data_IF_500840501886
#
_entry.id   IF_500840501886
#
_cell.length_a   1.000
_cell.length_b   1.000
_cell.length_c   1.000
_cell.angle_alpha   90.00
_cell.angle_beta   90.00
_cell.angle_gamma   90.00
#
_symmetry.space_group_name_H-M   'P 1'
#
loop_
_entity.id
_entity.type
_entity.pdbx_description
1 polymer ?
#
# COMPACT_ATOMS: atom_id res chain seq x y z
N UNK A 1 37.15 36.69 42.16
CA UNK A 1 36.33 35.08 42.06
C UNK A 1 37.09 34.97 40.72
N UNK A 2 37.72 34.27 40.62
CA UNK A 2 38.13 33.25 38.85
C UNK A 2 37.32 32.23 38.87
N UNK A 3 36.65 32.86 37.36
CA UNK A 3 35.69 31.11 36.93
C UNK A 3 36.77 30.55 36.63
N UNK A 4 36.28 29.11 37.16
CA UNK A 4 36.98 27.85 37.17
C UNK A 4 36.71 27.65 35.52
N UNK A 5 36.92 27.54 34.88
CA UNK A 5 36.76 26.74 33.33
C UNK A 5 37.30 25.33 33.21
N UNK A 6 35.99 24.71 33.76
CA UNK A 6 36.18 22.82 33.60
C UNK A 6 36.10 22.45 31.96
N UNK A 7 36.92 22.53 31.73
CA UNK A 7 37.37 21.89 30.57
C UNK A 7 36.55 20.75 30.35
N UNK A 8 35.91 20.31 29.58
CA UNK A 8 35.31 18.82 29.71
C UNK A 8 36.33 17.42 29.41
N UNK A 9 36.57 16.60 30.34
CA UNK A 9 36.86 15.71 30.30
C UNK A 9 37.16 15.10 29.20
N UNK A 10 37.96 14.12 28.35
CA UNK A 10 37.91 13.45 26.98
C UNK A 10 36.71 12.34 26.78
N UNK A 11 36.89 11.88 28.61
CA UNK A 11 36.18 10.73 28.53
C UNK A 11 34.33 11.20 28.87
N UNK A 12 34.17 12.35 28.89
CA UNK A 12 32.76 12.64 28.86
C UNK A 12 32.53 13.15 27.45
N UNK A 13 33.18 13.55 26.80
CA UNK A 13 32.85 13.67 25.50
C UNK A 13 32.76 12.66 24.44
N UNK A 14 33.77 11.22 25.01
CA UNK A 14 33.57 9.79 24.57
C UNK A 14 32.04 9.27 24.70
N UNK A 15 31.75 9.52 26.26
CA UNK A 15 30.52 9.27 26.67
C UNK A 15 29.43 9.81 26.15
N UNK A 16 29.10 11.06 25.81
CA UNK A 16 28.18 11.79 25.01
C UNK A 16 28.22 11.43 23.64
N UNK A 17 29.26 11.25 22.89
CA UNK A 17 29.18 10.45 21.59
C UNK A 17 29.18 8.89 21.35
N UNK A 18 29.03 8.10 22.31
CA UNK A 18 28.77 7.19 22.59
C UNK A 18 27.09 7.06 22.83
N UNK A 19 26.69 7.83 23.39
CA UNK A 19 24.84 8.01 23.74
C UNK A 19 24.31 8.51 22.47
N UNK A 20 24.78 9.29 21.90
CA UNK A 20 24.27 9.96 20.67
C UNK A 20 24.00 8.93 19.62
N UNK A 21 25.52 8.18 19.53
CA UNK A 21 25.19 6.87 18.48
C UNK A 21 24.17 5.98 19.19
N UNK A 22 24.20 5.66 19.80
CA UNK A 22 23.01 5.18 20.40
C UNK A 22 21.64 5.15 20.28
N UNK A 23 21.31 6.82 20.82
CA UNK A 23 20.29 7.32 20.07
C UNK A 23 19.63 7.38 18.48
N UNK A 24 20.80 7.46 17.69
CA UNK A 24 20.87 7.61 16.37
C UNK A 24 20.48 6.25 15.99
N UNK A 25 20.69 5.10 16.29
CA UNK A 25 20.53 3.89 15.87
C UNK A 25 19.03 3.18 16.40
N UNK A 26 18.60 3.93 17.66
CA UNK A 26 17.12 3.67 17.91
C UNK A 26 16.32 4.13 17.23
N UNK A 27 16.27 5.29 16.84
CA UNK A 27 15.73 6.22 16.00
C UNK A 27 15.30 5.82 14.67
N UNK A 28 16.38 5.27 14.04
CA UNK A 28 16.47 4.31 12.82
C UNK A 28 15.66 3.43 12.54
N UNK A 29 15.24 2.67 13.36
CA UNK A 29 14.70 1.89 13.41
C UNK A 29 13.25 1.87 13.86
N UNK A 30 12.66 2.65 14.87
CA UNK A 30 11.53 3.47 14.41
C UNK A 30 10.55 3.41 13.05
N UNK A 31 11.91 4.70 12.32
CA UNK A 31 11.55 4.59 10.87
C UNK A 31 11.21 4.23 10.09
N UNK A 32 11.64 2.68 10.49
CA UNK A 32 11.73 1.52 9.31
C UNK A 32 10.01 1.03 9.77
N UNK A 33 10.24 1.01 11.10
CA UNK A 33 8.42 0.03 11.20
C UNK A 33 7.70 1.38 10.79
N UNK A 34 7.55 2.41 11.48
CA UNK A 34 6.48 3.07 10.82
C UNK A 34 6.05 3.34 9.53
N UNK A 35 7.21 3.25 8.10
CA UNK A 35 7.29 2.75 7.07
C UNK A 35 6.16 1.74 6.93
N UNK A 36 6.79 0.40 7.42
CA UNK A 36 6.30 -0.82 6.84
C UNK A 36 5.10 -0.64 7.20
N UNK A 37 4.24 -0.73 8.48
CA UNK A 37 3.21 -0.21 8.67
C UNK A 37 2.33 0.68 7.92
N UNK A 38 2.71 1.87 7.39
CA UNK A 38 1.97 2.93 6.31
C UNK A 38 1.67 1.73 4.89
N UNK A 39 2.71 0.88 4.41
CA UNK A 39 2.62 -0.03 3.28
C UNK A 39 1.45 -1.50 3.60
N UNK A 40 1.73 -1.80 4.75
CA UNK A 40 0.24 -2.92 4.80
C UNK A 40 -0.80 -2.39 4.94
N UNK A 41 -0.60 -1.15 5.90
CA UNK A 41 -2.45 -0.54 5.44
C UNK A 41 -2.56 -0.25 4.25
N UNK A 42 -1.72 0.19 3.50
CA UNK A 42 -2.30 0.38 2.39
C UNK A 42 -3.17 -0.34 1.33
N UNK A 43 -2.13 -1.79 1.51
CA UNK A 43 -2.42 -3.25 0.91
C UNK A 43 -3.38 -3.63 1.55
N UNK A 44 -3.70 -3.77 3.00
CA UNK A 44 -5.28 -3.83 3.07
C UNK A 44 -6.49 -3.41 3.11
N UNK A 45 -6.28 -1.88 2.77
CA UNK A 45 -7.23 -1.37 2.23
C UNK A 45 -7.14 -1.16 1.08
N UNK A 46 -6.62 -1.74 0.12
CA UNK A 46 -6.94 -2.09 -1.12
C UNK A 46 -7.11 -3.03 -1.57
N UNK A 47 -7.05 -4.08 -0.85
CA UNK A 47 -7.67 -5.56 -0.68
C UNK A 47 -9.03 -5.45 -0.63
N UNK A 48 -10.00 -4.45 1.12
CA UNK A 48 -10.62 -4.18 1.48
C UNK A 48 -11.79 -3.81 0.77
N UNK A 49 -11.34 -2.87 -0.41
CA UNK A 49 -12.15 -1.96 -1.34
C UNK A 49 -12.19 -3.07 -2.41
N UNK A 50 -11.60 -4.08 -2.92
CA UNK A 50 -11.92 -4.82 -4.32
C UNK A 50 -12.80 -6.20 -3.41
N UNK A 51 -12.22 -6.42 -2.48
CA UNK A 51 -13.42 -7.89 -1.51
C UNK A 51 -15.05 -7.17 -1.38
N UNK A 52 -14.51 -5.76 -1.30
CA UNK A 52 -16.31 -5.00 -0.74
C UNK A 52 -17.02 -5.06 -2.21
N UNK A 53 -16.25 -4.46 -3.55
CA UNK A 53 -16.99 -4.81 -4.26
C UNK A 53 -17.46 -6.17 -5.08
N UNK A 54 -16.11 -7.02 -4.41
CA UNK A 54 -16.74 -7.92 -5.45
C UNK A 54 -18.11 -8.95 -4.54
N UNK A 55 -17.72 -8.73 -3.29
CA UNK A 55 -19.00 -9.29 -2.42
C UNK A 55 -20.55 -8.41 -3.08
N UNK A 56 -20.38 -6.98 -3.04
CA UNK A 56 -21.22 -6.31 -3.41
C UNK A 56 -21.89 -6.70 -4.78
N UNK A 57 -20.85 -7.53 -6.31
CA UNK A 57 -21.38 -7.95 -7.47
C UNK A 57 -22.10 -9.59 -7.21
N UNK A 58 -21.62 -9.86 -5.93
CA UNK A 58 -22.33 -11.27 -5.59
C UNK A 58 -23.89 -11.07 -5.23
N UNK A 59 -23.76 -10.21 -3.92
CA UNK A 59 -25.30 -10.15 -3.21
C UNK A 59 -26.47 -9.24 -4.01
N UNK A 60 -25.59 -8.61 -4.96
CA UNK A 60 -26.66 -7.86 -6.40
C UNK A 60 -26.91 -8.74 -7.45
N UNK A 61 -25.94 -9.17 -8.04
CA UNK A 61 -25.94 -10.25 -9.01
C UNK A 61 -25.63 -9.24 -10.38
N UNK A 62 -25.48 -7.85 -10.67
CA UNK A 62 -25.22 -7.12 -10.85
C UNK A 62 -23.44 -6.71 -11.15
N UNK A 63 -23.49 -6.72 -12.30
CA UNK A 63 -21.54 -6.39 -12.94
C UNK A 63 -21.22 -5.37 -12.58
N UNK A 64 -19.70 -5.38 -11.64
CA UNK A 64 -19.32 -4.28 -11.27
C UNK A 64 -17.86 -4.42 -12.11
N UNK A 65 -17.35 -3.39 -12.78
CA UNK A 65 -15.94 -3.01 -13.66
C UNK A 65 -15.16 -2.69 -12.81
N UNK A 66 -13.64 -2.64 -12.34
CA UNK A 66 -12.86 -2.12 -12.28
C UNK A 66 -11.65 -1.89 -13.18
N UNK A 67 -11.61 -1.06 -13.23
CA UNK A 67 -10.60 -0.28 -14.21
C UNK A 67 -8.71 0.12 -13.68
N UNK A 68 -8.36 -0.49 -13.73
CA UNK A 68 -6.84 -0.05 -13.14
C UNK A 68 -5.80 1.08 -14.72
N UNK A 69 -5.88 2.04 -13.78
CA UNK A 69 -5.22 3.26 -14.36
C UNK A 69 -3.90 2.73 -15.24
N UNK A 70 -2.98 2.78 -15.88
CA UNK A 70 -1.60 2.71 -16.15
C UNK A 70 -0.86 3.74 -15.88
N UNK A 71 -0.35 3.80 -15.01
CA UNK A 71 0.67 5.31 -14.65
C UNK A 71 0.20 5.74 -13.81
N UNK A 72 -1.32 6.07 -13.20
CA UNK A 72 -2.01 6.20 -12.28
C UNK A 72 -2.27 5.88 -10.99
N UNK A 73 -2.66 6.64 -10.01
CA UNK A 73 -2.58 6.10 -8.81
C UNK A 73 -3.94 5.86 -8.57
N UNK A 74 -4.96 5.99 -9.32
CA UNK A 74 -6.64 5.86 -9.39
C UNK A 74 -6.88 4.58 -10.37
N UNK A 75 -7.86 3.55 -9.76
CA UNK A 75 -8.36 2.79 -9.76
C UNK A 75 -10.27 3.20 -9.43
N UNK A 76 -10.67 3.21 -11.43
CA UNK A 76 -12.23 3.07 -11.80
C UNK A 76 -13.21 2.09 -11.46
N UNK A 77 -13.61 2.12 -10.69
CA UNK A 77 -14.63 1.54 -10.36
C UNK A 77 -16.25 1.98 -10.78
N UNK A 78 -16.92 1.05 -11.60
CA UNK A 78 -18.58 0.83 -12.30
C UNK A 78 -19.56 0.18 -12.31
N UNK A 79 -20.60 0.50 -12.18
CA UNK A 79 -21.65 -0.24 -12.66
C UNK A 79 -23.01 0.50 -12.98
N UNK A 80 -22.61 0.23 -13.97
CA UNK A 80 -24.12 0.94 -14.83
C UNK A 80 -25.80 0.63 -14.12
N UNK A 81 -25.44 -0.76 -13.68
CA UNK A 81 -27.25 -1.25 -13.42
C UNK A 81 -27.35 -0.55 -12.12
N UNK A 82 -25.90 -0.56 -11.09
CA UNK A 82 -25.80 0.24 -9.53
C UNK A 82 -26.07 1.70 -9.46
N UNK A 83 -25.71 2.04 -10.46
CA UNK A 83 -25.33 3.28 -10.76
C UNK A 83 -24.28 3.79 -9.66
N UNK A 84 -22.96 3.32 -9.59
CA UNK A 84 -21.79 3.67 -9.04
C UNK A 84 -20.54 4.11 -10.34
N UNK A 85 -20.09 4.76 -10.32
CA UNK A 85 -19.53 5.56 -10.62
C UNK A 85 -17.85 6.24 -9.38
N UNK A 86 -17.14 5.54 -9.05
CA UNK A 86 -16.36 5.77 -7.71
C UNK A 86 -14.90 5.51 -8.50
N UNK A 87 -14.11 6.33 -7.85
CA UNK A 87 -12.73 6.29 -7.88
C UNK A 87 -12.09 6.06 -6.71
N UNK A 88 -11.09 4.86 -6.93
CA UNK A 88 -10.55 4.67 -5.29
C UNK A 88 -8.99 4.89 -5.97
N UNK A 89 -8.37 5.74 -4.69
CA UNK A 89 -6.70 6.37 -5.06
C UNK A 89 -5.78 5.71 -3.84
N UNK A 90 -5.12 5.03 -4.19
CA UNK A 90 -4.24 4.55 -3.92
C UNK A 90 -2.98 5.51 -3.30
N UNK A 91 -3.14 5.01 -1.94
CA UNK A 91 -1.97 6.11 -1.18
C UNK A 91 -0.73 5.83 -1.49
N UNK A 92 0.38 6.96 -1.37
CA UNK A 92 1.94 7.20 -1.83
C UNK A 92 2.03 5.91 -2.67
N UNK A 93 1.30 5.69 -3.79
CA UNK A 93 1.43 4.32 -4.82
C UNK A 93 1.06 5.04 -6.07
N UNK A 94 1.24 3.95 -6.99
CA UNK A 94 0.94 4.07 -8.78
C UNK A 94 0.84 2.58 -8.88
N UNK A 95 -0.08 2.99 -10.43
CA UNK A 95 -0.21 1.31 -11.11
C UNK A 95 1.03 1.81 -11.95
N UNK A 96 1.91 0.24 -12.17
CA UNK A 96 2.76 -0.09 -13.27
C UNK A 96 2.34 0.78 -14.54
N UNK A 97 2.75 1.01 -15.06
CA UNK A 97 2.38 1.76 -16.94
C UNK A 97 2.00 0.53 -17.77
N UNK A 98 2.90 -0.81 -17.45
CA UNK A 98 3.14 -1.73 -18.29
C UNK A 98 1.65 -2.71 -18.54
N UNK A 99 0.65 -2.33 -17.01
CA UNK A 99 -0.59 -2.84 -16.98
C UNK A 99 -1.70 -2.27 -17.01
N UNK A 100 -2.14 -3.28 -18.44
CA UNK A 100 -3.92 -2.31 -18.66
C UNK A 100 -4.20 -3.43 -18.26
N UNK A 101 -5.70 -3.03 -17.43
CA UNK A 101 -5.74 -4.25 -16.66
C UNK A 101 -7.32 -3.82 -16.86
N UNK A 102 -8.68 -4.35 -16.71
CA UNK A 102 -10.12 -4.08 -16.16
C UNK A 102 -10.56 -5.50 -16.01
N UNK A 103 -10.75 -5.59 -14.58
CA UNK A 103 -11.91 -7.35 -13.88
C UNK A 103 -13.19 -6.57 -13.85
N UNK A 104 -13.89 -7.42 -14.55
CA UNK A 104 -15.48 -7.35 -14.58
C UNK A 104 -15.54 -8.16 -13.84
N UNK A 105 -16.73 -8.06 -12.04
CA UNK A 105 -17.00 -8.98 -11.31
C UNK A 105 -18.62 -9.63 -11.51
N UNK A 106 -18.99 -10.49 -11.70
CA UNK A 106 -20.45 -11.01 -11.62
C UNK A 106 -20.56 -11.92 -11.29
N UNK A 107 -21.46 -12.07 -10.28
CA UNK A 107 -21.98 -13.04 -9.51
C UNK A 107 -20.17 -13.12 -8.80
N UNK A 108 -20.33 -14.87 -8.27
CA UNK A 108 -18.72 -14.98 -7.66
C UNK A 108 -18.13 -15.04 -8.56
N UNK A 109 -17.41 -14.64 -9.93
CA UNK A 109 -16.71 -14.52 -11.01
C UNK A 109 -16.07 -13.51 -11.45
N UNK A 110 -14.63 -13.44 -10.96
CA UNK A 110 -14.42 -12.61 -12.34
C UNK A 110 -14.17 -13.02 -13.96
N UNK A 111 -14.47 -11.93 -14.87
CA UNK A 111 -14.41 -12.04 -15.95
C UNK A 111 -13.14 -12.85 -17.02
N UNK A 112 -12.08 -12.36 -16.19
CA UNK A 112 -10.80 -13.26 -16.68
C UNK A 112 -9.66 -12.64 -14.99
N UNK A 113 -8.94 -13.91 -14.90
CA UNK A 113 -7.92 -13.60 -13.99
C UNK A 113 -7.12 -12.31 -14.61
N UNK A 114 -6.53 -11.65 -13.19
CA UNK A 114 -5.67 -10.41 -13.57
C UNK A 114 -4.68 -10.49 -12.92
N UNK A 115 -3.41 -9.88 -13.28
CA UNK A 115 -2.28 -10.18 -12.45
C UNK A 115 -1.52 -8.05 -12.52
N UNK A 116 -2.33 -7.44 -11.31
CA UNK A 116 -1.49 -6.36 -11.78
C UNK A 116 -0.22 -5.90 -10.40
N UNK A 117 0.38 -5.18 -11.35
CA UNK A 117 1.62 -4.83 -10.62
C UNK A 117 1.56 -3.14 -9.83
N UNK A 118 1.50 -3.02 -9.23
CA UNK A 118 1.75 -1.57 -8.59
C UNK A 118 2.87 -1.02 -7.76
N UNK A 119 2.73 0.08 -7.37
CA UNK A 119 4.35 0.25 -6.17
C UNK A 119 3.52 0.95 -4.79
N UNK A 120 3.75 0.52 -3.99
CA UNK A 120 3.43 1.87 -2.45
C UNK A 120 4.90 1.92 -1.99
N UNK A 121 5.32 3.34 -1.94
CA UNK A 121 6.35 3.92 -1.37
C UNK A 121 7.74 3.31 -1.82
N UNK A 122 7.75 3.52 -3.41
CA UNK A 122 8.71 2.48 -4.44
C UNK A 122 9.24 1.41 -3.99
N UNK A 123 8.36 0.14 -3.24
CA UNK A 123 8.46 -1.36 -3.05
C UNK A 123 7.16 -1.81 -4.27
N UNK A 124 7.60 -2.47 -4.67
CA UNK A 124 6.93 -3.59 -5.26
C UNK A 124 5.92 -4.51 -5.04
N UNK A 125 4.54 -4.29 -5.69
CA UNK A 125 3.42 -5.58 -5.39
C UNK A 125 2.74 -5.92 -6.19
N UNK A 126 2.55 -7.38 -6.44
CA UNK A 126 1.45 -7.68 -7.29
C UNK A 126 0.15 -8.47 -6.46
N UNK A 127 -0.96 -7.33 -7.46
CA UNK A 127 -2.47 -8.12 -6.91
C UNK A 127 -3.00 -8.58 -7.68
N UNK A 128 -3.20 -10.16 -7.35
CA UNK A 128 -3.40 -11.36 -7.86
C UNK A 128 -5.30 -11.37 -7.92
N UNK A 129 -5.71 -11.28 -8.61
CA UNK A 129 -6.97 -11.66 -8.91
C UNK A 129 -7.57 -13.15 -9.57
N UNK A 130 -7.78 -13.79 -9.38
CA UNK A 130 -7.95 -14.88 -9.87
C UNK A 130 -9.49 -15.14 -10.47
N UNK A 131 -9.17 -15.98 -11.87
CA UNK A 131 -10.96 -16.17 -12.60
C UNK A 131 -11.80 -17.10 -11.54
N UNK A 132 -11.31 -18.12 -10.90
CA UNK A 132 -12.48 -18.78 -10.51
C UNK A 132 -12.73 -18.54 -8.56
N UNK A 133 -13.97 -17.86 -8.49
CA UNK A 133 -14.51 -17.18 -6.96
C UNK A 133 -13.60 -16.42 -6.49
N UNK A 134 -13.41 -15.45 -7.08
CA UNK A 134 -12.24 -13.67 -7.47
C UNK A 134 -11.83 -13.99 -6.58
N UNK A 135 -10.86 -15.00 -5.50
CA UNK A 135 -10.00 -14.90 -4.95
C UNK A 135 -8.90 -13.39 -4.68
N UNK A 136 -8.27 -12.75 -4.82
CA UNK A 136 -7.89 -11.73 -4.21
C UNK A 136 -6.68 -11.81 -3.33
N UNK A 137 -5.51 -11.61 -3.88
CA UNK A 137 -3.56 -11.52 -3.28
C UNK A 137 -2.96 -10.66 -3.56
N UNK A 138 -2.54 -10.18 -2.41
CA UNK A 138 -1.42 -8.95 -2.82
C UNK A 138 -0.05 -9.85 -2.17
N UNK A 139 1.13 -9.96 -3.36
CA UNK A 139 2.21 -10.56 -3.07
C UNK A 139 3.68 -9.70 -2.97
N UNK A 140 4.24 -9.58 -2.32
CA UNK A 140 5.60 -8.50 -2.33
C UNK A 140 6.40 -9.28 -2.97
N UNK A 141 7.43 -8.62 -4.03
CA UNK A 141 8.73 -8.97 -4.69
C UNK A 141 9.55 -7.92 -4.71
#
# INVERSE_FOLDING_TARGET
MHPRNQAFSYIEMLLVMLIMLIMIHMMSYHLFDAKKADIDEVNQELLAVINYYQTLAVSTGQSITLTFLPGQKDILIKSTQLGINTRYRIRNGYIYSGNSSTVTFKGELANKGATITYFVNNQRFQLIIQLVRGRVRIESQ
#
